data_IF_160174161945
#
_entry.id   IF_160174161945
#
_cell.length_a   1.000
_cell.length_b   1.000
_cell.length_c   1.000
_cell.angle_alpha   90.00
_cell.angle_beta   90.00
_cell.angle_gamma   90.00
#
_symmetry.space_group_name_H-M   'P 1'
#
loop_
_entity.id
_entity.type
_entity.pdbx_description
1 polymer ?
#
# COMPACT_ATOMS: atom_id res chain seq x y z
N UNK A 1 -14.97 15.40 -19.41
CA UNK A 1 -15.21 15.18 -17.87
C UNK A 1 -15.43 13.50 -17.94
N UNK A 2 -14.04 13.06 -16.95
CA UNK A 2 -14.56 12.41 -16.17
C UNK A 2 -16.08 11.36 -15.72
N UNK A 3 -16.78 10.78 -16.35
CA UNK A 3 -17.84 10.18 -15.70
C UNK A 3 -17.68 9.39 -14.29
N UNK A 4 -18.59 9.74 -13.65
CA UNK A 4 -18.76 9.03 -12.44
C UNK A 4 -18.39 7.67 -12.69
N UNK A 5 -17.30 7.46 -11.87
CA UNK A 5 -17.03 5.62 -11.28
C UNK A 5 -18.20 4.56 -11.13
N UNK A 6 -19.42 5.01 -11.07
CA UNK A 6 -20.36 4.67 -10.80
C UNK A 6 -21.19 3.58 -11.45
N UNK A 7 -20.66 4.04 -12.80
CA UNK A 7 -21.35 2.70 -14.60
C UNK A 7 -20.01 2.31 -14.82
N UNK A 8 -19.29 1.82 -14.08
CA UNK A 8 -18.02 0.92 -14.42
C UNK A 8 -17.89 -0.44 -14.20
N UNK A 9 -18.30 -1.27 -15.56
CA UNK A 9 -18.23 -2.51 -14.93
C UNK A 9 -16.91 -2.75 -14.99
N UNK A 10 -16.63 -4.07 -13.79
CA UNK A 10 -15.33 -4.82 -13.65
C UNK A 10 -15.14 -5.90 -14.16
N UNK A 11 -16.08 -6.41 -14.68
CA UNK A 11 -16.40 -8.02 -15.00
C UNK A 11 -16.06 -7.67 -16.61
N UNK A 12 -16.74 -6.90 -17.12
CA UNK A 12 -16.31 -6.58 -18.88
C UNK A 12 -15.10 -5.29 -18.89
N UNK A 13 -14.76 -4.80 -17.99
CA UNK A 13 -14.13 -3.59 -18.07
C UNK A 13 -14.65 -2.67 -18.74
N UNK A 14 -15.57 -1.90 -18.81
CA UNK A 14 -16.89 -0.94 -19.43
C UNK A 14 -16.79 -0.25 -18.65
N UNK A 15 -16.37 0.73 -18.93
CA UNK A 15 -17.04 2.10 -18.50
C UNK A 15 -18.56 2.48 -19.32
N UNK A 16 -19.60 2.46 -18.85
CA UNK A 16 -21.03 3.10 -19.19
C UNK A 16 -21.26 4.66 -18.79
N UNK A 17 -22.14 5.56 -19.81
CA UNK A 17 -22.27 6.40 -20.12
C UNK A 17 -22.76 7.03 -18.80
N UNK A 18 -24.21 6.44 -18.68
CA UNK A 18 -24.96 6.66 -17.57
C UNK A 18 -25.59 5.33 -16.91
N UNK A 19 -26.63 5.88 -16.10
CA UNK A 19 -26.98 4.66 -15.28
C UNK A 19 -27.95 3.63 -16.13
N UNK A 20 -28.70 3.97 -17.01
CA UNK A 20 -29.40 3.27 -18.25
C UNK A 20 -28.47 2.58 -19.12
N UNK A 21 -27.30 2.82 -19.22
CA UNK A 21 -26.02 2.55 -20.28
C UNK A 21 -25.53 1.09 -19.60
N UNK A 22 -25.91 1.13 -18.09
CA UNK A 22 -24.91 0.19 -16.80
C UNK A 22 -26.13 -0.56 -16.43
N UNK A 23 -27.11 -0.38 -16.95
CA UNK A 23 -28.80 -1.50 -16.19
C UNK A 23 -28.87 -2.20 -17.89
N UNK A 24 -28.58 -1.76 -18.90
CA UNK A 24 -28.93 -2.73 -20.08
C UNK A 24 -27.32 -3.27 -20.24
N UNK A 25 -26.20 -2.69 -19.94
CA UNK A 25 -24.96 -3.93 -19.97
C UNK A 25 -25.38 -4.72 -19.02
N UNK A 26 -25.74 -4.89 -17.73
CA UNK A 26 -25.84 -5.88 -16.82
C UNK A 26 -26.85 -7.31 -17.11
N UNK A 27 -27.79 -6.59 -17.95
CA UNK A 27 -28.46 -7.58 -18.68
C UNK A 27 -28.07 -8.10 -20.25
N UNK A 28 -27.00 -7.88 -20.38
CA UNK A 28 -26.69 -8.51 -21.87
C UNK A 28 -26.57 -9.62 -21.57
N UNK A 29 -26.79 -10.73 -22.63
CA UNK A 29 -26.22 -11.95 -22.68
C UNK A 29 -24.50 -11.83 -22.39
N UNK A 30 -24.01 -10.83 -23.46
CA UNK A 30 -22.31 -11.14 -22.98
C UNK A 30 -22.07 -10.96 -21.43
N UNK A 31 -22.58 -9.55 -20.42
CA UNK A 31 -22.04 -9.43 -19.29
C UNK A 31 -22.75 -10.85 -18.62
N UNK A 32 -23.66 -11.36 -19.00
CA UNK A 32 -23.95 -12.82 -18.11
C UNK A 32 -23.25 -13.45 -18.61
N UNK A 33 -22.70 -14.00 -19.57
CA UNK A 33 -21.70 -15.29 -19.92
C UNK A 33 -20.54 -15.09 -19.22
N UNK A 34 -20.18 -13.99 -19.19
CA UNK A 34 -18.98 -13.59 -18.32
C UNK A 34 -19.35 -13.64 -16.74
N UNK A 35 -19.69 -13.57 -16.33
CA UNK A 35 -20.58 -13.20 -15.07
C UNK A 35 -20.48 -15.17 -14.30
N UNK A 36 -20.94 -15.85 -15.72
CA UNK A 36 -20.67 -17.30 -15.66
C UNK A 36 -19.55 -18.10 -15.42
N UNK A 37 -18.76 -17.26 -15.92
CA UNK A 37 -16.68 -17.85 -15.99
C UNK A 37 -16.64 -16.90 -14.75
N UNK A 38 -16.79 -15.86 -14.01
CA UNK A 38 -16.46 -15.60 -12.86
C UNK A 38 -17.02 -16.40 -11.70
N UNK A 39 -18.48 -16.57 -12.10
CA UNK A 39 -19.23 -17.42 -11.40
C UNK A 39 -18.76 -19.11 -10.66
N UNK A 40 -18.03 -19.34 -11.60
CA UNK A 40 -17.31 -21.15 -11.72
C UNK A 40 -15.64 -20.83 -10.67
N UNK A 41 -15.08 -19.90 -11.16
CA UNK A 41 -13.80 -19.81 -10.38
C UNK A 41 -14.24 -18.52 -10.07
N UNK A 42 -14.62 -18.15 -8.71
CA UNK A 42 -14.93 -16.50 -8.04
C UNK A 42 -13.68 -16.31 -7.14
N UNK A 43 -13.34 -17.44 -6.18
CA UNK A 43 -12.30 -17.48 -6.16
C UNK A 43 -11.02 -17.03 -6.36
N UNK A 44 -10.76 -17.59 -7.48
CA UNK A 44 -9.50 -17.58 -8.14
C UNK A 44 -9.33 -15.60 -8.48
N UNK A 45 -10.76 -15.24 -9.55
CA UNK A 45 -10.83 -13.82 -9.98
C UNK A 45 -10.59 -12.86 -8.71
N UNK A 46 -11.14 -13.33 -6.83
CA UNK A 46 -10.66 -12.37 -6.20
C UNK A 46 -9.56 -12.54 -5.60
N UNK A 47 -8.57 -13.38 -5.52
CA UNK A 47 -7.17 -13.93 -5.09
C UNK A 47 -6.35 -12.87 -6.37
N UNK A 48 -6.55 -13.00 -7.57
CA UNK A 48 -6.27 -12.31 -8.46
C UNK A 48 -6.10 -10.20 -8.36
N UNK A 49 -7.83 -10.70 -8.64
CA UNK A 49 -8.14 -8.79 -8.69
C UNK A 49 -6.93 -8.45 -7.25
N UNK A 50 -7.26 -9.01 -6.15
CA UNK A 50 -6.39 -8.85 -4.79
C UNK A 50 -4.92 -8.57 -4.39
N UNK A 51 -4.07 -9.54 -5.43
CA UNK A 51 -2.64 -9.54 -5.41
C UNK A 51 -2.11 -8.27 -6.53
N UNK A 52 -3.46 -8.24 -7.94
CA UNK A 52 -2.94 -7.41 -8.53
C UNK A 52 -2.93 -5.59 -7.61
N UNK A 53 -4.27 -5.22 -6.83
CA UNK A 53 -4.50 -3.77 -6.24
C UNK A 53 -3.34 -3.83 -5.27
N UNK A 54 -3.23 -5.02 -4.41
CA UNK A 54 -2.01 -5.17 -3.34
C UNK A 54 -1.03 -4.12 -4.33
N UNK A 55 -0.45 -5.39 -5.25
CA UNK A 55 1.09 -4.60 -5.82
C UNK A 55 1.16 -3.51 -6.69
N UNK A 56 -0.40 -3.22 -7.13
CA UNK A 56 -0.33 -1.39 -7.78
C UNK A 56 -0.32 -0.45 -6.86
N UNK A 57 -1.01 -0.19 -5.13
CA UNK A 57 -0.88 -0.29 -4.30
C UNK A 57 0.49 0.28 -3.85
N UNK A 58 1.32 -0.95 -3.55
CA UNK A 58 2.59 -0.99 -2.91
C UNK A 58 3.65 -0.07 -4.28
N UNK A 59 3.58 -0.18 -5.12
CA UNK A 59 4.43 0.14 -5.94
C UNK A 59 4.11 1.67 -5.95
N UNK A 60 2.59 2.44 -6.14
CA UNK A 60 2.57 3.75 -6.25
C UNK A 60 3.23 4.07 -4.91
N UNK A 61 3.43 3.62 -3.65
CA UNK A 61 3.28 3.89 -2.16
C UNK A 61 5.03 3.82 -1.59
N UNK A 62 5.28 2.71 -2.39
CA UNK A 62 7.15 3.31 -2.51
C UNK A 62 7.90 4.25 -3.80
N UNK A 63 6.70 4.16 -4.60
CA UNK A 63 7.56 5.26 -5.68
C UNK A 63 7.28 6.83 -5.57
N UNK A 64 6.06 7.22 -4.73
CA UNK A 64 5.49 8.27 -4.92
C UNK A 64 6.19 8.79 -3.27
N UNK A 65 5.98 7.77 -1.94
CA UNK A 65 6.24 8.40 -1.02
C UNK A 65 7.23 7.58 -0.52
N UNK A 66 7.67 6.80 -1.05
CA UNK A 66 9.16 6.19 -0.50
C UNK A 66 8.63 5.40 0.73
N UNK A 67 9.70 5.60 1.97
CA UNK A 67 9.78 5.37 3.38
C UNK A 67 9.02 6.38 4.37
N UNK A 68 8.21 7.04 3.86
CA UNK A 68 8.15 8.65 4.22
C UNK A 68 6.46 8.40 5.07
N UNK A 69 6.28 8.75 6.01
CA UNK A 69 5.05 8.51 6.80
C UNK A 69 4.12 9.63 5.82
N UNK A 70 3.23 8.49 5.28
CA UNK A 70 1.33 9.11 5.02
C UNK A 70 0.22 9.02 4.96
N UNK A 71 -0.89 9.56 5.08
CA UNK A 71 -1.73 9.12 5.40
C UNK A 71 -2.53 8.03 4.11
N UNK A 72 -3.04 6.80 4.46
CA UNK A 72 -3.60 5.92 3.47
C UNK A 72 -4.57 6.25 2.98
N UNK A 73 -5.27 7.09 3.12
CA UNK A 73 -6.51 7.69 2.43
C UNK A 73 -6.00 8.31 1.73
N UNK A 74 -4.42 9.18 1.60
CA UNK A 74 -4.27 10.12 0.56
C UNK A 74 -3.86 9.33 -0.60
N UNK A 75 -2.86 7.78 -0.16
CA UNK A 75 -2.50 7.02 -1.52
C UNK A 75 -3.19 6.35 -1.84
N UNK A 76 -4.36 5.99 -1.11
CA UNK A 76 -6.00 5.67 -2.09
C UNK A 76 -6.13 6.45 -3.00
N UNK A 77 -6.68 7.57 -2.85
CA UNK A 77 -6.96 8.91 -3.43
C UNK A 77 -6.04 8.91 -4.89
N UNK A 78 -5.26 9.24 -5.03
CA UNK A 78 -3.61 8.82 -5.72
C UNK A 78 -3.65 7.80 -6.70
N UNK A 79 -4.42 6.31 -6.05
CA UNK A 79 -4.11 5.27 -6.56
C UNK A 79 -5.65 5.22 -7.45
N UNK A 80 -6.67 5.98 -7.10
CA UNK A 80 -7.94 5.26 -7.52
C UNK A 80 -8.09 7.01 -8.77
N UNK A 81 -7.36 7.89 -8.64
CA UNK A 81 -7.00 8.85 -9.71
C UNK A 81 -6.97 8.15 -10.90
N UNK A 82 -5.93 7.32 -11.05
CA UNK A 82 -5.90 6.51 -12.58
C UNK A 82 -7.46 5.79 -13.03
N UNK A 83 -7.45 6.35 -14.45
CA UNK A 83 -8.86 5.38 -14.96
C UNK A 83 -8.66 3.77 -15.02
N UNK A 84 -7.83 3.36 -14.95
CA UNK A 84 -7.41 1.58 -14.92
C UNK A 84 -7.44 1.14 -14.06
N UNK A 85 -7.11 1.50 -12.57
CA UNK A 85 -7.20 0.99 -11.33
C UNK A 85 -8.17 -0.02 -11.59
N UNK A 86 -7.70 -1.23 -10.51
CA UNK A 86 -8.54 -2.24 -10.39
C UNK A 86 -9.52 -1.29 -8.46
N UNK A 87 -10.53 -1.62 -8.87
CA UNK A 87 -11.31 -0.99 -7.88
C UNK A 87 -11.52 -1.92 -6.66
N UNK A 88 -11.13 -1.72 -5.51
CA UNK A 88 -11.06 -2.09 -3.92
C UNK A 88 -12.15 -3.15 -3.54
N UNK A 89 -13.67 -2.79 -4.00
CA UNK A 89 -14.51 -3.64 -4.39
C UNK A 89 -14.74 -4.96 -4.84
N UNK A 90 -13.24 -5.10 -5.87
CA UNK A 90 -13.33 -6.43 -6.13
C UNK A 90 -12.54 -7.25 -5.82
N UNK A 91 -12.03 -7.05 -4.40
CA UNK A 91 -11.21 -7.60 -3.71
C UNK A 91 -11.65 -7.92 -2.79
N UNK A 92 -10.59 -8.92 -1.92
CA UNK A 92 -10.81 -9.86 -0.42
C UNK A 92 -11.31 -8.11 0.88
N UNK A 93 -10.64 -7.53 -0.18
CA UNK A 93 -11.18 -6.46 1.42
C UNK A 93 -11.64 -5.76 1.05
N UNK A 94 -12.94 -5.43 2.28
CA UNK A 94 -13.90 -4.66 1.87
C UNK A 94 -13.70 -3.44 2.42
N UNK A 95 -12.59 -3.10 2.94
CA UNK A 95 -12.69 -1.53 3.76
C UNK A 95 -11.08 -1.02 3.20
N UNK A 96 -10.67 0.05 3.17
CA UNK A 96 -8.97 0.73 3.58
C UNK A 96 -8.09 0.30 4.73
N UNK A 97 -9.14 0.29 5.80
CA UNK A 97 -8.42 -0.21 7.01
C UNK A 97 -8.24 -1.47 7.34
N UNK A 98 -9.09 -2.29 6.86
CA UNK A 98 -8.91 -3.83 6.78
C UNK A 98 -7.25 -4.09 5.70
N UNK A 99 -7.68 -3.82 4.50
CA UNK A 99 -6.30 -3.92 3.61
C UNK A 99 -4.65 -3.01 4.19
N UNK A 100 -5.19 -1.96 4.91
CA UNK A 100 -3.68 -1.13 5.94
C UNK A 100 -3.47 -2.41 6.57
N UNK A 101 -4.37 -2.66 7.34
CA UNK A 101 -3.79 -4.04 8.72
C UNK A 101 -3.40 -5.18 8.18
N UNK A 102 -3.88 -5.34 6.94
CA UNK A 102 -3.30 -6.62 5.87
C UNK A 102 -1.68 -6.32 6.09
N UNK A 103 -1.73 -5.09 5.55
CA UNK A 103 -0.23 -4.65 4.91
C UNK A 103 0.65 -4.59 6.22
N UNK A 104 -0.10 -4.29 6.98
CA UNK A 104 0.94 -3.99 8.43
C UNK A 104 1.73 -5.44 9.09
N UNK A 105 0.84 -6.65 8.99
CA UNK A 105 0.68 -7.79 9.43
C UNK A 105 1.58 -8.61 8.32
N UNK A 106 1.46 -8.27 6.83
CA UNK A 106 1.86 -8.96 5.95
C UNK A 106 3.83 -8.06 6.17
N UNK A 107 3.82 -7.23 6.74
CA UNK A 107 5.40 -6.78 7.06
C UNK A 107 5.87 -5.37 5.75
N UNK A 108 4.68 -5.36 4.81
CA UNK A 108 5.28 -4.76 3.65
C UNK A 108 5.23 -3.15 4.39
N UNK A 109 4.16 -2.64 5.29
CA UNK A 109 4.24 -0.98 5.64
C UNK A 109 4.15 -1.38 7.03
N UNK A 110 4.67 -0.15 7.48
CA UNK A 110 4.45 0.06 9.26
C UNK A 110 3.25 1.09 9.20
N UNK A 111 2.15 0.42 10.27
CA UNK A 111 0.97 1.28 9.97
C UNK A 111 0.74 1.63 11.38
N UNK A 112 0.42 3.07 11.95
CA UNK A 112 0.26 4.07 12.66
C UNK A 112 -1.12 4.84 12.39
N UNK A 113 -1.96 4.40 13.60
CA UNK A 113 -3.52 5.00 13.69
C UNK A 113 -3.64 6.12 14.94
N UNK A 114 -3.77 7.03 14.32
CA UNK A 114 -4.07 8.32 15.02
C UNK A 114 -5.47 8.81 15.04
N UNK A 115 -5.81 9.83 15.77
CA UNK A 115 -7.00 10.51 16.15
C UNK A 115 -7.48 10.55 14.36
N UNK A 116 -6.41 11.54 13.32
CA UNK A 116 -6.70 11.80 12.22
C UNK A 116 -6.82 10.49 11.37
N UNK A 117 -6.94 9.61 11.79
CA UNK A 117 -7.14 8.37 10.91
C UNK A 117 -5.53 7.62 10.62
N UNK A 118 -5.36 6.49 9.55
CA UNK A 118 -4.32 5.35 9.78
C UNK A 118 -3.57 6.22 8.62
N UNK A 119 -2.24 6.13 8.90
CA UNK A 119 -0.85 6.15 8.43
C UNK A 119 -0.08 5.50 8.41
N UNK A 120 0.52 5.21 7.01
CA UNK A 120 1.58 4.03 6.50
C UNK A 120 2.90 4.42 6.12
N UNK A 121 3.89 3.69 6.56
CA UNK A 121 4.91 4.29 5.96
C UNK A 121 5.63 2.95 5.15
N UNK A 122 6.19 2.83 3.88
CA UNK A 122 6.68 1.65 3.46
C UNK A 122 8.06 0.98 3.70
N UNK A 123 8.31 -0.17 4.13
CA UNK A 123 9.41 -0.55 4.76
C UNK A 123 10.43 -1.15 3.36
N UNK A 124 11.21 -0.47 3.19
CA UNK A 124 11.96 -1.26 1.57
C UNK A 124 13.04 -2.23 2.15
N UNK A 125 12.85 -3.25 1.84
CA UNK A 125 13.43 -4.60 2.13
C UNK A 125 14.90 -4.78 1.07
N UNK A 126 15.03 -3.96 -0.13
CA UNK A 126 15.89 -3.95 -0.65
C UNK A 126 16.97 -4.27 -0.25
N UNK A 127 18.02 -4.87 -1.04
CA UNK A 127 19.59 -5.67 -0.10
C UNK A 127 20.35 -3.92 -0.40
N UNK A 128 19.74 -3.16 -1.04
CA UNK A 128 20.70 -1.91 -0.98
C UNK A 128 20.28 -1.28 -0.06
N UNK A 129 18.56 -1.17 0.08
CA UNK A 129 18.29 -0.41 2.08
C UNK A 129 18.89 -1.10 3.06
N UNK A 130 18.91 -2.11 3.04
CA UNK A 130 19.48 -3.59 4.09
C UNK A 130 20.86 -3.42 4.60
N UNK A 131 21.71 -2.99 3.30
CA UNK A 131 23.24 -2.75 3.56
C UNK A 131 23.11 -1.28 3.97
N UNK A 132 22.30 -0.24 3.34
CA UNK A 132 22.73 1.03 3.86
C UNK A 132 22.36 1.43 5.54
N UNK A 133 21.15 0.49 5.80
CA UNK A 133 20.65 0.37 7.20
C UNK A 133 22.12 -0.45 8.01
N UNK A 134 22.14 -1.30 7.57
CA UNK A 134 23.54 -2.00 8.69
C UNK A 134 24.88 -0.71 8.59
N UNK A 135 25.09 -0.52 7.39
CA UNK A 135 25.96 0.40 7.87
C UNK A 135 25.39 1.92 8.65
N UNK A 136 24.46 2.79 8.87
CA UNK A 136 24.38 3.11 9.58
C UNK A 136 24.47 3.09 11.12
N UNK A 137 23.61 1.58 11.43
CA UNK A 137 23.96 0.72 12.63
C UNK A 137 25.26 0.81 13.41
N UNK A 138 26.27 0.58 12.16
CA UNK A 138 27.47 0.23 12.11
C UNK A 138 28.18 1.71 12.80
N UNK A 139 28.15 2.22 11.74
CA UNK A 139 28.68 3.59 12.08
C UNK A 139 27.93 4.28 13.56
N UNK A 140 26.51 4.18 13.87
CA UNK A 140 26.03 4.59 15.19
C UNK A 140 26.32 4.06 16.45
N UNK A 141 26.92 2.68 16.06
CA UNK A 141 27.55 1.80 17.48
C UNK A 141 28.86 2.14 17.48
N UNK A 142 30.09 2.55 16.52
CA UNK A 142 30.96 3.01 16.54
C UNK A 142 31.07 4.48 17.44
N UNK A 143 30.43 5.46 16.84
CA UNK A 143 30.41 6.64 17.29
C UNK A 143 29.28 6.09 18.71
N UNK A 144 29.20 5.58 19.62
CA UNK A 144 28.75 5.42 20.83
C UNK A 144 29.39 4.78 21.48
N UNK A 145 30.43 3.91 21.27
CA UNK A 145 31.73 3.58 21.45
C UNK A 145 32.99 4.60 21.90
N UNK A 146 33.03 4.77 20.73
CA UNK A 146 34.08 6.80 20.67
C UNK A 146 33.60 7.43 21.99
N UNK A 147 32.15 7.59 21.99
CA UNK A 147 31.64 8.55 22.85
C UNK A 147 31.92 8.24 24.69
N UNK A 148 31.74 6.59 24.87
CA UNK A 148 32.01 6.32 25.92
C UNK A 148 33.55 5.90 26.50
N UNK A 149 34.32 6.45 25.45
CA UNK A 149 35.64 6.50 25.70
C UNK A 149 35.86 7.43 26.11
N UNK A 150 36.03 8.54 25.43
CA UNK A 150 35.84 9.74 25.68
C UNK A 150 35.67 10.35 26.99
N UNK A 151 34.29 9.65 27.31
CA UNK A 151 33.47 10.21 28.88
C UNK A 151 34.59 9.68 30.02
N UNK A 152 35.34 8.31 29.40
CA UNK A 152 36.08 7.96 30.32
C UNK A 152 37.32 8.47 30.56
N UNK A 153 38.45 8.92 29.30
CA UNK A 153 39.15 9.45 29.65
C UNK A 153 38.85 10.68 29.97
N UNK A 154 38.02 12.14 30.40
CA UNK A 154 37.60 13.16 30.48
C UNK A 154 37.28 13.20 32.41
N UNK A 155 36.60 11.88 32.71
CA UNK A 155 36.65 11.67 34.37
C UNK A 155 37.70 11.08 34.79
N UNK A 156 38.77 10.24 33.82
CA UNK A 156 40.35 10.31 34.63
C UNK A 156 41.00 11.25 34.66
N UNK A 157 40.80 12.34 34.18
CA UNK A 157 41.53 13.96 34.09
C UNK A 157 41.23 14.56 35.17
N UNK A 158 39.34 14.52 35.45
CA UNK A 158 39.13 15.19 36.33
C UNK A 158 39.50 14.78 38.02
N UNK A 159 39.38 12.96 37.74
CA UNK A 159 39.90 12.60 39.26
C UNK A 159 41.25 12.83 39.87
N UNK A 160 42.29 13.38 38.52
CA UNK A 160 43.73 13.27 38.67
C UNK A 160 44.47 14.91 39.45
N UNK A 161 43.35 15.65 39.06
CA UNK A 161 43.33 17.29 39.42
C UNK A 161 43.09 17.66 40.68
#
# INVERSE_FOLDING_TARGET
GLGRLRWYCQVCEKQCRDENGYKCHTQSESHLRAMLHVGENAGKYISDASQQFQREFVILLSRRHGTNRVSVNTVYQEYIADKHHLHMNATRWVTLTEFTKYLGRAGIVRVDETERGLYVSWIDNSPQALARQEAIQKKERQHMDDEQRERKLIAEQIEKA
#
